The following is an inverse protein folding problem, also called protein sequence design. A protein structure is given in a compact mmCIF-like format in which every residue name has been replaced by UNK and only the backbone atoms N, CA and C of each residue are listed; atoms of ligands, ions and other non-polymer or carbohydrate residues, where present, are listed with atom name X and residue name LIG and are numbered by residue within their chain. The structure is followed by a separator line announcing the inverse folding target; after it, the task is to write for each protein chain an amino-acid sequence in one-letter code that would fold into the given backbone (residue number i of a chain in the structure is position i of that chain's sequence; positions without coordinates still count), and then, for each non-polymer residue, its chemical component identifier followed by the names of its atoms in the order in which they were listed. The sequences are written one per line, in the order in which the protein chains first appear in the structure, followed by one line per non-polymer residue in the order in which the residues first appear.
data_IF_007493961745
#
_entry.id   IF_007493961745
#
_cell.length_a   1.000
_cell.length_b   1.000
_cell.length_c   1.000
_cell.angle_alpha   90.00
_cell.angle_beta   90.00
_cell.angle_gamma   90.00
#
_symmetry.space_group_name_H-M   'P 1'
#
loop_
_entity.id
_entity.type
_entity.pdbx_description
1 polymer ?
#
# COMPACT_ATOMS: atom_id res chain seq x y z
N UNK A 1 30.15 19.40 23.93
CA UNK A 1 29.39 20.56 23.56
C UNK A 1 28.11 20.74 22.62
N UNK A 2 27.04 21.45 22.59
CA UNK A 2 25.76 21.61 22.09
C UNK A 2 26.23 21.82 20.18
N UNK A 3 25.54 21.26 19.95
CA UNK A 3 26.26 21.29 18.25
C UNK A 3 25.28 22.75 17.56
N UNK A 4 25.70 23.27 17.55
CA UNK A 4 25.27 24.97 16.65
C UNK A 4 24.74 24.49 15.27
N UNK A 5 23.52 25.08 14.92
CA UNK A 5 22.61 24.72 14.07
C UNK A 5 23.35 25.00 12.94
N UNK A 6 24.07 26.18 12.33
CA UNK A 6 24.62 26.88 11.87
C UNK A 6 26.32 26.49 11.40
N UNK A 7 26.42 25.58 12.29
CA UNK A 7 28.10 24.77 12.23
C UNK A 7 28.12 23.86 11.06
N UNK A 8 29.63 23.59 10.27
CA UNK A 8 29.75 22.85 9.71
C UNK A 8 29.87 21.45 9.88
N UNK A 9 29.28 20.90 10.96
CA UNK A 9 29.34 19.66 12.03
C UNK A 9 28.06 19.74 11.81
N UNK A 10 26.75 20.60 11.75
CA UNK A 10 25.72 20.73 11.52
C UNK A 10 25.40 19.88 10.71
N UNK A 11 25.57 20.45 9.31
CA UNK A 11 25.62 20.11 7.83
C UNK A 11 25.97 18.82 8.06
N UNK A 12 27.16 18.32 8.49
CA UNK A 12 27.57 16.95 8.23
C UNK A 12 26.71 16.31 8.90
N UNK A 13 25.83 16.41 9.79
CA UNK A 13 24.85 15.99 10.50
C UNK A 13 23.51 15.80 10.03
N UNK A 14 23.43 16.84 9.03
CA UNK A 14 21.97 16.76 8.36
C UNK A 14 21.71 15.57 6.98
N UNK A 15 23.07 15.14 7.11
CA UNK A 15 22.97 14.40 5.95
C UNK A 15 22.80 12.80 6.68
N UNK A 16 22.27 12.44 7.61
CA UNK A 16 21.71 11.31 7.89
C UNK A 16 20.32 11.23 7.56
N UNK A 17 19.68 9.80 7.71
CA UNK A 17 18.45 9.44 7.50
C UNK A 17 18.27 9.20 8.95
N UNK A 18 17.07 9.39 9.55
CA UNK A 18 16.27 10.43 9.27
C UNK A 18 16.37 11.99 8.76
N UNK A 19 17.50 12.20 10.11
CA UNK A 19 17.69 13.50 10.13
C UNK A 19 17.68 14.75 8.69
N UNK A 20 17.50 14.52 7.53
CA UNK A 20 17.74 14.91 6.85
C UNK A 20 16.29 15.09 6.43
N UNK A 21 15.75 15.14 6.83
CA UNK A 21 14.33 15.21 6.31
C UNK A 21 13.05 16.04 7.52
N UNK A 22 14.42 16.10 8.62
CA UNK A 22 13.42 16.77 10.03
C UNK A 22 13.23 18.27 9.00
N UNK A 23 12.06 19.31 9.52
CA UNK A 23 12.13 20.41 9.42
C UNK A 23 13.06 21.22 10.18
N UNK A 24 13.41 21.96 10.00
CA UNK A 24 14.85 22.65 10.53
C UNK A 24 14.40 23.11 11.69
N UNK A 25 13.52 23.95 12.32
CA UNK A 25 13.32 24.17 13.78
C UNK A 25 13.86 22.60 14.90
N UNK A 26 13.33 21.55 14.14
CA UNK A 26 12.84 20.11 14.91
C UNK A 26 14.51 19.79 14.74
N UNK A 27 15.30 19.99 13.73
CA UNK A 27 16.69 19.48 13.33
C UNK A 27 17.77 20.12 14.46
N UNK A 28 17.99 21.82 14.68
CA UNK A 28 18.14 22.38 15.90
C UNK A 28 18.01 22.30 16.72
N UNK A 29 16.58 21.87 17.38
CA UNK A 29 16.54 21.40 18.48
C UNK A 29 16.88 20.26 18.87
N UNK A 30 17.00 19.20 18.07
CA UNK A 30 18.11 17.68 17.82
C UNK A 30 19.30 18.17 18.23
N UNK A 31 19.82 19.17 17.48
CA UNK A 31 21.51 19.38 17.46
C UNK A 31 21.95 20.01 18.58
N UNK A 32 21.20 20.84 19.11
CA UNK A 32 21.34 21.01 20.53
C UNK A 32 21.62 20.25 22.01
N UNK A 33 21.02 19.52 21.69
CA UNK A 33 21.18 17.90 22.69
C UNK A 33 22.24 16.53 22.20
N UNK A 34 22.62 16.73 21.46
CA UNK A 34 23.55 15.49 20.63
C UNK A 34 24.98 16.60 21.32
N UNK A 35 25.99 15.14 21.38
CA UNK A 35 27.41 15.76 21.58
C UNK A 35 27.50 14.41 20.33
N UNK A 36 29.33 15.20 20.06
CA UNK A 36 29.84 14.36 18.99
C UNK A 36 31.23 13.31 19.95
N UNK A 37 31.17 12.23 19.92
CA UNK A 37 31.86 11.33 20.56
C UNK A 37 33.06 10.69 19.59
N UNK A 38 34.32 10.69 20.55
CA UNK A 38 35.73 10.09 19.51
C UNK A 38 35.34 8.40 19.93
N UNK A 39 36.16 7.47 19.03
CA UNK A 39 36.61 6.22 19.52
C UNK A 39 37.73 5.98 18.78
N UNK A 40 39.04 4.99 19.85
CA UNK A 40 40.05 4.83 19.22
C UNK A 40 40.33 3.41 18.22
N UNK A 41 41.01 3.12 17.32
CA UNK A 41 41.06 1.69 16.77
C UNK A 41 40.56 0.17 17.61
N UNK A 42 39.78 -0.47 17.48
CA UNK A 42 39.69 -1.48 18.61
C UNK A 42 38.38 -1.04 19.63
N UNK A 43 38.03 0.31 19.48
CA UNK A 43 37.13 0.67 20.64
C UNK A 43 35.88 -0.24 20.01
N UNK A 44 34.81 -0.29 20.50
CA UNK A 44 33.28 -0.85 20.80
C UNK A 44 32.21 0.09 21.07
N UNK A 45 31.51 0.38 20.20
CA UNK A 45 30.83 1.07 19.95
C UNK A 45 28.91 0.87 20.51
N UNK A 46 29.16 -0.35 20.47
CA UNK A 46 27.55 -1.29 21.10
C UNK A 46 28.36 -2.97 21.21
N UNK A 47 27.73 -3.21 21.78
CA UNK A 47 27.79 -4.75 21.95
C UNK A 47 26.29 -5.53 21.18
N UNK A 48 26.68 -6.62 21.10
CA UNK A 48 25.40 -7.61 20.56
C UNK A 48 24.79 -8.02 22.42
N UNK A 49 23.24 -7.83 22.33
CA UNK A 49 22.44 -8.10 23.51
C UNK A 49 22.16 -6.06 24.14
N UNK A 50 23.03 -5.42 23.73
CA UNK A 50 22.78 -3.96 23.78
C UNK A 50 20.96 -3.74 23.80
N UNK A 51 20.63 -2.86 24.49
CA UNK A 51 19.20 -3.05 24.82
C UNK A 51 18.64 -1.08 24.76
N UNK A 52 19.30 -0.56 24.83
CA UNK A 52 19.74 1.34 24.90
C UNK A 52 19.20 1.62 23.84
N UNK A 53 18.25 2.73 23.82
CA UNK A 53 17.30 3.28 22.95
C UNK A 53 17.96 4.31 21.91
N UNK A 54 19.43 4.23 22.02
CA UNK A 54 20.44 5.34 21.31
C UNK A 54 20.83 4.56 19.82
N UNK A 55 20.18 5.57 18.88
CA UNK A 55 20.95 5.60 17.75
C UNK A 55 22.13 5.43 17.27
N UNK A 56 23.17 5.08 16.59
CA UNK A 56 24.57 5.35 16.58
C UNK A 56 25.02 5.74 14.90
N UNK A 57 25.38 6.73 14.92
CA UNK A 57 25.66 7.28 14.00
C UNK A 57 27.33 7.77 13.44
N UNK A 58 27.66 7.15 12.26
CA UNK A 58 28.73 7.22 12.02
C UNK A 58 29.36 8.44 10.97
N UNK A 59 30.25 9.50 11.33
CA UNK A 59 30.66 10.71 11.18
C UNK A 59 31.92 10.90 10.11
N UNK A 60 32.95 10.14 10.92
CA UNK A 60 34.01 9.74 10.45
C UNK A 60 34.72 8.57 10.24
N UNK A 61 35.43 8.02 9.79
CA UNK A 61 36.14 6.60 9.70
C UNK A 61 35.37 5.31 9.20
N UNK A 62 35.71 4.54 9.61
CA UNK A 62 35.01 3.04 10.00
C UNK A 62 35.13 1.73 10.78
N UNK A 63 33.82 1.55 11.02
CA UNK A 63 33.58 0.60 12.15
C UNK A 63 33.14 -1.06 11.19
N UNK A 64 33.65 -1.68 12.00
CA UNK A 64 33.57 -3.16 11.63
C UNK A 64 32.16 -3.61 12.29
N UNK A 65 31.02 -4.40 11.88
CA UNK A 65 29.66 -5.09 12.46
C UNK A 65 30.35 -6.78 12.62
N UNK A 66 30.33 -7.08 13.69
CA UNK A 66 30.62 -8.08 13.76
C UNK A 66 30.08 -9.23 14.71
N UNK A 67 29.46 -10.53 14.13
CA UNK A 67 28.54 -11.62 14.55
C UNK A 67 29.60 -12.54 15.19
N UNK A 68 29.74 -13.16 16.31
CA UNK A 68 30.25 -14.28 17.16
C UNK A 68 32.02 -13.51 16.54
N UNK A 69 31.99 -12.64 16.49
CA UNK A 69 33.78 -12.54 16.34
C UNK A 69 34.11 -12.67 14.86
N UNK A 70 33.22 -13.00 14.18
CA UNK A 70 33.45 -12.56 12.53
C UNK A 70 32.85 -11.46 12.36
N UNK A 71 33.61 -10.79 11.19
CA UNK A 71 33.36 -9.83 10.35
C UNK A 71 32.40 -10.04 9.59
N UNK A 72 31.04 -9.55 9.68
CA UNK A 72 30.05 -9.30 8.84
C UNK A 72 29.96 -7.83 7.82
N UNK A 73 30.08 -7.11 7.98
CA UNK A 73 30.00 -5.88 7.38
C UNK A 73 31.15 -4.64 7.59
N UNK A 74 31.46 -3.60 7.03
CA UNK A 74 32.48 -2.48 7.25
C UNK A 74 31.70 -1.78 6.59
N UNK A 75 31.15 -1.07 7.31
CA UNK A 75 30.42 0.77 7.20
C UNK A 75 31.33 2.10 7.37
N UNK A 76 32.01 2.33 6.63
CA UNK A 76 32.95 3.73 6.07
C UNK A 76 31.71 5.10 6.37
N UNK A 77 31.55 5.77 6.97
CA UNK A 77 30.84 7.29 7.25
C UNK A 77 30.53 7.48 6.09
N UNK A 78 31.15 7.55 4.82
CA UNK A 78 31.17 8.93 3.63
C UNK A 78 30.35 7.26 2.44
N UNK A 79 30.17 6.07 2.75
CA UNK A 79 29.41 5.41 2.56
C UNK A 79 27.89 5.49 2.59
N UNK A 80 26.96 5.09 1.50
CA UNK A 80 25.35 4.95 1.86
C UNK A 80 25.10 4.61 2.85
N UNK A 81 25.45 3.36 3.14
CA UNK A 81 25.20 2.89 4.56
C UNK A 81 25.91 3.57 5.62
N UNK A 82 26.64 4.56 5.67
CA UNK A 82 27.46 5.57 6.65
C UNK A 82 26.14 6.40 6.97
N UNK A 83 25.21 6.60 6.32
CA UNK A 83 24.35 7.91 6.69
C UNK A 83 22.98 7.11 7.20
N UNK A 84 23.15 6.10 7.71
CA UNK A 84 22.26 5.49 8.47
C UNK A 84 22.27 5.08 9.84
N UNK A 85 21.43 4.74 10.94
CA UNK A 85 22.03 4.12 11.93
C UNK A 85 22.59 3.26 12.42
N UNK A 86 23.78 2.96 12.73
CA UNK A 86 24.29 1.44 12.51
C UNK A 86 23.58 0.72 13.36
N UNK A 87 23.15 -1.31 12.94
CA UNK A 87 22.51 -1.78 13.67
C UNK A 87 21.45 -1.42 14.51
N UNK A 88 20.73 -0.59 14.39
CA UNK A 88 19.27 -0.06 15.27
C UNK A 88 18.34 -1.07 15.80
N UNK A 89 18.47 -2.39 15.58
CA UNK A 89 17.67 -3.24 16.01
C UNK A 89 17.97 -3.78 17.49
N UNK A 90 17.03 -3.49 18.25
CA UNK A 90 16.70 -3.53 19.97
C UNK A 90 16.10 -5.09 19.64
N UNK A 91 17.04 -6.08 20.70
CA UNK A 91 18.61 -6.01 21.58
C UNK A 91 19.43 -5.78 20.20
N UNK A 92 20.39 -5.29 20.77
CA UNK A 92 21.81 -5.28 19.49
C UNK A 92 21.74 -6.72 18.75
N UNK A 93 21.76 -7.04 17.46
CA UNK A 93 22.29 -8.74 17.38
C UNK A 93 23.41 -8.85 16.43
N UNK A 94 24.13 -7.80 16.87
CA UNK A 94 25.81 -7.47 16.22
C UNK A 94 26.68 -6.55 17.30
N UNK A 95 27.96 -6.60 17.63
CA UNK A 95 29.26 -5.37 18.04
C UNK A 95 29.40 -4.65 16.53
N UNK A 96 29.58 -3.35 17.56
CA UNK A 96 30.03 -2.27 16.49
C UNK A 96 31.50 -2.03 17.10
N UNK A 97 32.57 -2.61 16.34
CA UNK A 97 34.06 -1.91 16.60
C UNK A 97 34.73 -1.31 16.05
N UNK A 98 35.34 -0.41 16.32
CA UNK A 98 36.04 1.35 15.45
C UNK A 98 37.09 0.29 14.66
N UNK A 99 37.34 0.69 13.18
CA UNK A 99 38.65 -0.21 12.86
C UNK A 99 39.56 1.03 12.55
N UNK A 100 39.17 2.16 12.17
CA UNK A 100 39.85 3.34 12.34
C UNK A 100 39.93 4.23 13.66
N UNK A 101 40.27 5.32 13.64
CA UNK A 101 39.99 6.71 14.32
C UNK A 101 38.56 7.03 14.04
N UNK A 102 37.35 7.39 14.63
CA UNK A 102 36.55 7.35 14.41
C UNK A 102 35.36 8.45 14.93
N UNK A 103 34.86 9.25 14.60
CA UNK A 103 33.90 10.30 15.27
C UNK A 103 32.48 9.86 14.84
N UNK A 104 32.11 9.90 15.81
CA UNK A 104 30.23 9.57 16.13
C UNK A 104 29.58 10.10 17.35
N UNK A 105 27.96 9.83 17.18
CA UNK A 105 27.05 10.73 17.60
C UNK A 105 26.31 9.50 18.05
N UNK A 106 25.38 9.67 19.40
CA UNK A 106 23.98 8.77 19.74
C UNK A 106 23.21 9.91 19.94
N UNK A 107 22.34 9.18 19.33
CA UNK A 107 20.86 9.62 19.31
C UNK A 107 19.67 8.96 20.36
N UNK A 108 18.90 9.50 20.82
CA UNK A 108 17.78 8.67 21.54
C UNK A 108 16.81 8.40 20.45
N UNK A 109 15.74 7.07 20.21
CA UNK A 109 15.28 7.32 19.10
C UNK A 109 14.19 7.80 19.63
N UNK A 110 13.94 8.28 20.27
CA UNK A 110 12.44 8.58 20.81
C UNK A 110 12.49 10.60 20.48
N UNK A 111 13.36 10.80 20.10
CA UNK A 111 13.36 12.32 19.79
C UNK A 111 12.89 12.43 18.20
N UNK A 112 13.29 11.70 17.26
CA UNK A 112 12.65 11.07 16.01
C UNK A 112 10.70 10.60 16.45
N UNK A 113 10.38 9.99 16.86
CA UNK A 113 9.18 9.45 17.21
C UNK A 113 8.40 10.56 17.26
N UNK A 114 8.78 11.41 18.43
CA UNK A 114 7.71 12.44 18.99
C UNK A 114 6.68 13.22 18.07
N UNK A 115 7.54 13.12 16.28
CA UNK A 115 6.99 13.98 15.32
C UNK A 115 5.38 13.47 15.33
N UNK A 116 4.58 12.55 15.38
CA UNK A 116 3.78 11.95 15.54
C UNK A 116 2.61 12.74 16.25
N UNK A 117 2.77 14.16 17.24
CA UNK A 117 1.30 14.38 17.94
C UNK A 117 1.10 15.59 17.82
N UNK A 118 2.29 16.36 17.05
CA UNK A 118 1.69 17.78 16.35
C UNK A 118 1.76 18.49 14.98
N UNK A 119 1.57 17.72 14.38
CA UNK A 119 1.04 17.86 12.44
C UNK A 119 -0.49 18.44 12.61
N UNK A 120 -0.69 19.63 13.87
CA UNK A 120 -1.69 20.52 13.57
C UNK A 120 -1.40 21.22 12.45
N UNK A 121 -2.38 21.45 11.52
CA UNK A 121 -2.41 22.75 10.58
C UNK A 121 -2.00 24.01 10.74
N UNK A 122 -1.15 24.46 10.57
CA UNK A 122 -1.31 26.05 9.97
C UNK A 122 -0.04 26.80 9.97
N UNK A 123 1.43 26.19 9.59
CA UNK A 123 2.76 26.74 9.78
C UNK A 123 3.25 26.22 8.12
N UNK A 124 2.41 25.93 6.80
CA UNK A 124 2.89 25.38 5.67
C UNK A 124 2.71 27.09 4.89
N UNK A 125 3.46 27.94 5.61
CA UNK A 125 4.26 29.13 4.53
C UNK A 125 5.07 29.25 4.58
N UNK A 126 5.27 28.71 2.95
CA UNK A 126 6.71 28.23 2.33
C UNK A 126 7.03 29.94 2.39
N UNK A 127 7.69 30.35 2.74
CA UNK A 127 8.90 31.66 2.11
C UNK A 127 10.25 31.28 1.74
N UNK A 128 9.98 31.71 0.44
CA UNK A 128 10.64 31.24 -0.73
C UNK A 128 11.76 31.91 -0.35
N UNK A 129 13.05 31.37 0.70
CA UNK A 129 14.54 31.21 0.30
C UNK A 129 15.20 31.02 -0.46
N UNK A 130 15.27 31.36 -1.93
CA UNK A 130 16.41 31.18 -3.19
C UNK A 130 17.14 30.56 -2.38
N UNK A 131 17.40 29.44 -2.33
CA UNK A 131 18.58 28.39 -2.88
C UNK A 131 18.12 27.26 -3.22
N UNK A 132 18.45 27.45 -4.79
CA UNK A 132 18.90 26.25 -5.79
C UNK A 132 17.28 25.59 -6.28
N UNK A 133 16.73 26.10 -7.27
CA UNK A 133 15.94 24.95 -8.50
C UNK A 133 16.61 23.62 -8.66
N UNK A 134 15.92 22.53 -8.96
CA UNK A 134 16.73 21.42 -9.57
C UNK A 134 17.85 20.30 -8.84
N UNK A 135 17.66 20.20 -7.43
CA UNK A 135 18.64 19.08 -6.78
C UNK A 135 18.16 18.00 -7.72
N UNK A 136 18.58 17.17 -8.72
CA UNK A 136 17.84 15.41 -9.10
C UNK A 136 18.22 14.83 -7.93
N UNK A 137 18.83 14.77 -6.58
CA UNK A 137 19.28 13.84 -5.96
C UNK A 137 18.02 14.01 -4.40
N UNK A 138 17.21 15.16 -4.69
CA UNK A 138 15.91 15.14 -3.75
C UNK A 138 14.61 14.49 -3.77
N UNK A 139 15.38 13.27 -4.33
CA UNK A 139 14.01 11.98 -4.32
C UNK A 139 14.26 11.39 -2.88
N UNK A 140 15.27 11.25 -2.32
CA UNK A 140 14.76 10.66 -0.88
C UNK A 140 14.04 11.45 -0.23
N UNK A 141 13.77 12.74 -0.01
CA UNK A 141 13.05 13.88 0.25
C UNK A 141 11.96 13.51 0.32
N UNK A 142 11.34 13.45 -1.15
CA UNK A 142 10.28 12.90 -1.91
C UNK A 142 9.53 11.39 -1.20
N UNK A 143 10.83 10.27 -1.26
CA UNK A 143 10.31 9.16 -0.58
C UNK A 143 9.70 9.44 0.15
N UNK A 144 10.23 10.15 1.26
CA UNK A 144 10.39 10.12 3.16
C UNK A 144 9.21 10.95 3.09
N UNK A 145 9.11 11.85 2.53
CA UNK A 145 7.63 12.51 2.48
C UNK A 145 6.32 11.71 2.11
N UNK A 146 6.25 10.48 1.46
CA UNK A 146 5.15 10.02 1.58
C UNK A 146 4.70 8.93 2.43
N UNK A 147 3.75 8.87 3.03
CA UNK A 147 3.12 9.03 4.53
C UNK A 147 3.24 7.28 4.76
N UNK A 148 3.13 6.59 3.60
CA UNK A 148 3.38 4.95 3.95
C UNK A 148 4.95 4.77 4.49
N UNK A 149 5.54 5.45 3.71
CA UNK A 149 7.38 5.58 4.21
C UNK A 149 7.96 6.59 5.44
N UNK A 150 7.00 7.33 5.64
CA UNK A 150 7.07 8.25 7.19
C UNK A 150 7.13 6.85 7.89
N UNK A 151 5.83 6.09 8.30
CA UNK A 151 5.34 5.36 9.05
C UNK A 151 6.30 4.38 9.37
N UNK A 152 7.27 3.67 8.65
CA UNK A 152 8.09 2.64 8.95
C UNK A 152 9.41 2.57 9.42
N UNK A 153 10.14 1.31 10.24
CA UNK A 153 11.13 1.63 11.33
C UNK A 153 12.34 1.50 10.17
N UNK A 154 13.12 2.74 11.07
CA UNK A 154 14.37 3.10 10.42
C UNK A 154 15.19 1.80 9.82
N UNK A 155 15.25 0.77 10.19
CA UNK A 155 15.58 -0.86 9.74
C UNK A 155 15.44 -0.59 8.56
N UNK A 156 14.09 -1.19 8.12
CA UNK A 156 13.26 -1.23 7.01
C UNK A 156 13.40 -0.01 5.43
N UNK A 157 13.51 0.68 6.12
CA UNK A 157 13.50 2.16 5.42
C UNK A 157 14.96 2.63 4.51
N UNK A 158 16.00 1.73 5.50
CA UNK A 158 17.64 1.39 5.00
C UNK A 158 17.36 0.34 3.80
N UNK A 159 16.85 -0.95 4.05
CA UNK A 159 17.14 -2.18 3.60
C UNK A 159 16.12 -1.62 2.28
N UNK A 160 15.26 -0.88 2.61
CA UNK A 160 14.46 -0.47 1.31
C UNK A 160 14.82 0.26 0.05
N UNK A 161 15.65 1.70 0.92
CA UNK A 161 16.34 2.26 0.05
C UNK A 161 17.55 1.39 -0.75
N UNK A 162 18.14 0.45 -0.25
CA UNK A 162 19.18 -0.59 -0.66
C UNK A 162 18.96 -1.54 -1.82
N UNK A 163 16.91 -1.86 -1.47
CA UNK A 163 16.58 -2.65 -3.26
C UNK A 163 15.84 -1.62 -3.53
N UNK A 164 16.21 -0.61 -4.25
CA UNK A 164 15.44 0.11 -4.90
C UNK A 164 16.21 0.02 -6.15
N UNK A 165 15.65 0.06 -7.38
CA UNK A 165 16.25 -0.09 -8.92
C UNK A 165 15.45 1.09 -9.59
N UNK A 166 16.79 1.95 -10.17
CA UNK A 166 16.26 3.07 -11.15
C UNK A 166 15.94 2.32 -12.59
N UNK A 167 14.83 2.52 -13.10
CA UNK A 167 14.72 2.20 -14.40
C UNK A 167 14.00 3.31 -14.95
N UNK A 168 14.78 3.57 -16.70
CA UNK A 168 14.21 4.51 -17.33
C UNK A 168 13.30 3.80 -18.30
N UNK A 169 12.12 5.03 -18.46
CA UNK A 169 11.13 4.78 -19.67
C UNK A 169 10.90 5.71 -20.77
N UNK A 170 10.70 5.59 -21.91
CA UNK A 170 10.48 6.47 -23.02
C UNK A 170 9.04 6.84 -22.84
N UNK A 171 8.96 8.11 -23.22
CA UNK A 171 7.21 8.24 -23.55
C UNK A 171 6.97 7.31 -24.62
N UNK A 172 5.42 7.07 -24.36
CA UNK A 172 4.41 6.53 -24.89
C UNK A 172 4.73 4.73 -24.49
N UNK A 173 5.49 5.06 -23.95
CA UNK A 173 5.71 3.21 -23.44
C UNK A 173 4.85 2.47 -22.17
N UNK A 174 4.33 1.44 -22.30
CA UNK A 174 3.22 0.90 -21.30
C UNK A 174 4.46 0.31 -19.89
N UNK A 175 4.30 0.89 -18.99
CA UNK A 175 5.21 0.38 -17.95
C UNK A 175 4.01 -0.97 -17.17
N UNK A 176 3.20 -0.58 -16.87
CA UNK A 176 2.21 -1.96 -16.73
C UNK A 176 0.61 -2.09 -17.52
N UNK A 177 0.64 -3.25 -18.21
CA UNK A 177 -0.76 -3.61 -18.70
C UNK A 177 -1.46 -4.34 -18.08
N UNK A 178 -3.22 -3.81 -18.33
CA UNK A 178 -3.80 -4.24 -17.78
C UNK A 178 -4.06 -6.10 -17.34
N UNK A 179 -4.30 -6.41 -17.03
CA UNK A 179 -4.33 -8.30 -17.16
C UNK A 179 -2.76 -9.26 -16.56
N UNK A 180 -1.73 -8.57 -17.05
CA UNK A 180 -0.69 -9.19 -16.53
C UNK A 180 -0.68 -9.12 -14.89
N UNK A 181 0.65 -10.03 -15.12
CA UNK A 181 0.96 -10.42 -13.24
C UNK A 181 2.15 -9.29 -12.81
N UNK A 182 1.70 -8.64 -11.78
CA UNK A 182 2.36 -7.73 -11.24
C UNK A 182 3.18 -7.90 -10.16
N UNK A 183 5.09 -7.66 -10.67
CA UNK A 183 5.98 -8.33 -9.34
C UNK A 183 6.65 -7.30 -9.23
N UNK A 184 6.05 -5.93 -9.49
CA UNK A 184 7.22 -4.53 -8.86
C UNK A 184 6.27 -3.50 -8.18
N UNK A 185 6.55 -2.67 -7.54
CA UNK A 185 6.35 -1.89 -6.70
C UNK A 185 6.66 -0.52 -7.62
N UNK A 186 6.09 0.59 -7.67
CA UNK A 186 6.65 1.51 -8.21
C UNK A 186 6.91 3.40 -7.56
N UNK A 187 7.57 4.05 -7.81
CA UNK A 187 8.08 5.31 -7.67
C UNK A 187 8.45 6.15 -8.81
N UNK A 188 7.23 7.19 -9.00
CA UNK A 188 7.97 8.37 -10.27
C UNK A 188 9.11 9.21 -9.31
N UNK A 189 10.34 8.74 -9.67
CA UNK A 189 11.40 9.77 -9.68
C UNK A 189 11.20 11.06 -10.36
N UNK A 190 10.89 11.40 -11.66
CA UNK A 190 10.69 11.60 -12.58
C UNK A 190 9.98 11.79 -14.06
N UNK A 191 8.84 12.34 -14.17
CA UNK A 191 8.56 12.54 -15.30
C UNK A 191 6.57 12.63 -14.86
N UNK A 192 5.92 11.92 -16.02
CA UNK A 192 4.53 11.98 -15.60
C UNK A 192 3.96 10.61 -16.63
N UNK A 193 3.53 9.64 -16.04
CA UNK A 193 2.32 8.79 -16.74
C UNK A 193 1.05 8.93 -16.26
N UNK A 194 0.20 8.40 -17.34
CA UNK A 194 -1.43 8.13 -17.35
C UNK A 194 -1.67 6.67 -16.78
N UNK A 195 -2.60 6.66 -15.62
CA UNK A 195 -3.20 5.72 -15.50
C UNK A 195 -4.64 5.27 -16.18
N UNK A 196 -4.73 4.04 -16.76
CA UNK A 196 -5.96 4.13 -17.57
C UNK A 196 -6.33 2.58 -17.46
N UNK A 197 -7.99 2.50 -17.45
CA UNK A 197 -8.49 1.03 -17.60
C UNK A 197 -9.76 0.73 -18.83
N UNK A 198 -9.70 -0.06 -19.28
CA UNK A 198 -10.51 -0.64 -20.31
C UNK A 198 -11.10 -2.20 -19.57
N UNK A 199 -12.67 -2.03 -19.38
CA UNK A 199 -13.48 -2.46 -18.70
C UNK A 199 -14.11 -4.00 -20.07
N UNK A 200 -13.96 -3.54 -21.13
CA UNK A 200 -13.65 -4.93 -22.05
C UNK A 200 -12.73 -4.26 -23.35
N UNK A 201 -12.27 -5.87 -23.96
CA UNK A 201 -11.99 -5.63 -24.87
C UNK A 201 -12.13 -4.70 -25.79
N UNK A 202 -13.32 -4.40 -26.51
CA UNK A 202 -13.98 -3.49 -26.95
C UNK A 202 -14.81 -2.01 -26.40
N UNK A 203 -14.58 -1.99 -24.83
CA UNK A 203 -14.96 -0.81 -24.61
C UNK A 203 -13.62 0.41 -24.76
N UNK A 204 -14.27 1.86 -24.47
CA UNK A 204 -13.32 2.53 -24.75
C UNK A 204 -12.36 2.64 -23.69
N UNK A 205 -11.03 2.93 -23.64
CA UNK A 205 -10.25 3.24 -22.83
C UNK A 205 -10.54 4.23 -21.65
N UNK A 206 -10.67 3.80 -20.19
CA UNK A 206 -11.23 5.30 -19.57
C UNK A 206 -9.76 5.53 -18.51
N UNK A 207 -9.51 6.95 -18.58
CA UNK A 207 -8.79 7.85 -18.29
C UNK A 207 -8.88 7.70 -16.81
N UNK A 208 -8.18 7.18 -15.63
CA UNK A 208 -8.64 7.22 -14.32
C UNK A 208 -7.82 8.27 -13.73
N UNK A 209 -6.65 8.25 -13.48
CA UNK A 209 -5.55 9.75 -13.63
C UNK A 209 -5.10 9.62 -13.62
N UNK A 210 -3.48 11.18 -13.65
CA UNK A 210 -2.40 11.36 -14.43
C UNK A 210 -1.61 10.99 -12.67
N UNK A 211 -0.55 10.27 -12.95
CA UNK A 211 0.38 10.26 -11.73
C UNK A 211 1.79 11.42 -11.96
N UNK A 212 2.48 11.73 -11.43
CA UNK A 212 3.51 12.67 -11.28
C UNK A 212 4.82 12.31 -10.42
N UNK A 213 5.73 13.00 -10.55
CA UNK A 213 6.83 12.92 -9.53
C UNK A 213 6.50 12.56 -7.98
N UNK A 214 6.47 11.97 -7.05
CA UNK A 214 6.63 11.69 -6.00
C UNK A 214 5.17 10.34 -6.00
N UNK A 215 4.52 10.06 -7.09
CA UNK A 215 3.47 9.44 -7.31
C UNK A 215 4.04 7.87 -6.98
N UNK A 216 3.05 7.16 -6.78
CA UNK A 216 3.55 5.33 -6.55
C UNK A 216 1.96 4.67 -7.11
N UNK A 217 2.46 3.53 -8.12
CA UNK A 217 1.87 2.64 -8.27
C UNK A 217 2.49 1.38 -8.51
N UNK A 218 1.39 0.08 -8.66
CA UNK A 218 1.28 -1.10 -9.08
C UNK A 218 1.51 -1.97 -7.50
N UNK A 219 1.15 -1.30 -6.62
CA UNK A 219 1.08 -1.89 -5.02
C UNK A 219 -0.04 -2.80 -4.90
N UNK A 220 -1.39 -1.99 -6.23
CA UNK A 220 -2.52 -3.23 -6.21
C UNK A 220 -2.52 -4.64 -6.17
N UNK A 221 -1.56 -5.62 -7.24
CA UNK A 221 -1.51 -6.48 -7.46
C UNK A 221 -0.73 -7.23 -6.45
N UNK A 222 0.27 -6.43 -5.89
CA UNK A 222 1.07 -6.96 -5.03
C UNK A 222 0.73 -7.41 -3.69
N UNK A 223 -0.54 -6.30 -3.42
CA UNK A 223 -1.28 -6.67 -2.31
C UNK A 223 -2.20 -7.44 -1.78
N UNK A 224 -2.89 -7.68 -3.71
CA UNK A 224 -4.47 -8.30 -3.40
C UNK A 224 -4.21 -9.86 -4.03
N UNK A 225 -2.79 -9.79 -4.28
CA UNK A 225 -2.46 -11.47 -5.02
C UNK A 225 -3.27 -11.53 -6.39
N UNK A 226 -3.72 -10.22 -7.39
CA UNK A 226 -4.46 -10.38 -8.32
C UNK A 226 -3.79 -9.70 -9.66
N UNK A 227 -3.72 -10.18 -10.52
CA UNK A 227 -3.60 -9.25 -11.62
C UNK A 227 -4.02 -7.85 -12.04
N UNK A 228 -2.93 -7.16 -12.45
CA UNK A 228 -2.78 -5.71 -12.71
C UNK A 228 -4.41 -5.17 -13.36
N UNK A 229 -5.17 -4.42 -12.47
CA UNK A 229 -6.39 -4.25 -12.34
C UNK A 229 -6.10 -2.59 -13.90
N UNK A 230 -4.99 -1.96 -14.09
CA UNK A 230 -5.38 -0.88 -14.59
C UNK A 230 -4.07 -0.93 -15.94
N UNK A 231 -3.97 -0.03 -16.91
CA UNK A 231 -2.76 0.32 -17.36
C UNK A 231 -1.82 1.44 -17.25
N UNK A 232 -0.86 1.27 -17.11
CA UNK A 232 -0.08 2.79 -16.75
C UNK A 232 1.05 3.17 -18.13
N UNK A 233 0.63 4.20 -18.81
CA UNK A 233 1.42 4.88 -20.16
C UNK A 233 2.09 5.96 -20.07
N UNK A 234 3.43 6.31 -20.19
CA UNK A 234 4.56 6.90 -19.81
C UNK A 234 3.70 8.25 -21.07
N UNK A 235 3.70 9.57 -20.02
CA UNK A 235 3.26 11.00 -20.93
C UNK A 235 4.68 11.53 -21.16
N UNK A 236 5.34 11.42 -20.79
CA UNK A 236 6.63 12.16 -21.09
C UNK A 236 7.87 10.60 -20.79
N UNK A 237 9.13 11.27 -20.96
CA UNK A 237 10.43 10.32 -20.23
C UNK A 237 10.32 10.21 -18.78
N UNK A 238 10.42 8.97 -18.32
CA UNK A 238 10.18 8.56 -17.02
C UNK A 238 11.65 7.99 -16.39
N UNK A 239 11.93 8.56 -15.06
CA UNK A 239 12.68 8.02 -14.20
C UNK A 239 11.85 6.98 -12.89
N UNK A 240 12.08 6.29 -13.17
CA UNK A 240 11.13 5.38 -12.01
C UNK A 240 12.04 4.35 -11.09
N UNK A 241 11.79 4.62 -9.63
CA UNK A 241 12.78 3.62 -8.75
C UNK A 241 11.29 1.85 -8.55
N UNK A 242 11.62 1.33 -8.95
CA UNK A 242 10.98 -0.21 -8.57
C UNK A 242 11.51 -0.80 -7.65
N UNK A 243 10.87 -1.62 -6.69
CA UNK A 243 11.05 -2.50 -5.52
C UNK A 243 9.97 -3.77 -6.23
N UNK A 244 10.57 -4.71 -6.12
CA UNK A 244 10.35 -6.57 -5.99
C UNK A 244 9.23 -6.59 -4.75
N UNK A 245 8.22 -7.54 -5.39
CA UNK A 245 7.29 -8.09 -4.35
C UNK A 245 7.81 -8.74 -3.09
N UNK A 246 8.56 -9.64 -3.30
CA UNK A 246 8.97 -9.62 -1.83
C UNK A 246 9.30 -8.75 -0.95
N UNK A 247 10.19 -7.62 -1.17
CA UNK A 247 11.19 -6.67 -0.71
C UNK A 247 9.62 -5.76 -0.37
N UNK A 248 8.66 -5.36 -0.99
CA UNK A 248 7.26 -4.63 -1.06
C UNK A 248 6.51 -5.37 0.01
N UNK A 249 6.59 -6.65 0.22
CA UNK A 249 5.46 -7.41 1.18
C UNK A 249 6.22 -7.51 2.76
N UNK A 250 7.70 -7.35 3.06
CA UNK A 250 8.57 -7.74 3.79
C UNK A 250 8.82 -5.96 4.38
N UNK A 251 9.40 -5.45 3.64
CA UNK A 251 9.72 -4.07 4.07
C UNK A 251 8.90 -2.98 3.87
N UNK A 252 7.51 -3.00 3.56
CA UNK A 252 6.36 -1.62 3.79
C UNK A 252 4.96 -2.54 4.27
N UNK A 253 4.49 -4.22 3.50
CA UNK A 253 2.90 -4.29 3.70
C UNK A 253 3.16 -4.48 5.23
N UNK A 254 4.03 -5.83 5.51
CA UNK A 254 3.84 -5.84 7.17
C UNK A 254 3.84 -5.12 8.18
N UNK A 255 5.24 -4.41 7.92
CA UNK A 255 4.78 -3.05 9.27
C UNK A 255 3.63 -1.80 8.85
N UNK A 256 3.49 -1.25 7.78
CA UNK A 256 2.17 -0.65 7.42
C UNK A 256 0.89 -0.99 7.88
N UNK A 257 0.46 -2.79 7.63
CA UNK A 257 -1.01 -2.93 7.49
C UNK A 257 -1.19 -3.57 9.32
N UNK A 258 -2.11 -2.94 9.63
CA UNK A 258 -2.79 -3.24 10.77
C UNK A 258 -3.61 -4.30 10.64
N UNK A 259 -3.66 -6.23 10.93
CA UNK A 259 -4.78 -6.95 11.01
C UNK A 259 -5.49 -6.88 12.32
N UNK A 260 -6.76 -7.16 12.77
CA UNK A 260 -7.86 -7.26 13.42
C UNK A 260 -8.20 -8.67 13.23
N UNK A 261 -8.37 -9.50 14.11
CA UNK A 261 -9.24 -10.86 14.19
C UNK A 261 -10.67 -10.77 14.97
N UNK A 262 -11.85 -11.61 14.14
CA UNK A 262 -12.91 -11.42 14.57
C UNK A 262 -13.51 -10.80 16.06
N UNK A 263 -12.55 -11.58 17.09
CA UNK A 263 -13.03 -10.80 18.47
C UNK A 263 -12.68 -9.27 18.63
N UNK A 264 -11.53 -8.60 17.91
CA UNK A 264 -11.32 -7.40 18.29
C UNK A 264 -11.92 -6.26 17.27
N UNK A 265 -12.64 -7.23 16.43
CA UNK A 265 -13.68 -6.41 15.51
C UNK A 265 -14.74 -5.74 16.09
N UNK A 266 -15.73 -6.43 17.28
CA UNK A 266 -16.47 -5.72 18.18
C UNK A 266 -15.87 -5.09 18.88
N UNK A 267 -14.63 -4.79 19.53
CA UNK A 267 -13.92 -4.15 20.37
C UNK A 267 -13.96 -2.29 19.88
N UNK A 268 -13.34 -2.86 18.34
CA UNK A 268 -13.17 -1.48 17.71
C UNK A 268 -14.52 -1.11 17.16
N UNK A 269 -15.73 -1.85 16.86
CA UNK A 269 -16.69 -1.08 16.91
C UNK A 269 -17.08 -0.36 18.31
N UNK A 270 -17.29 -0.68 19.16
CA UNK A 270 -17.30 0.05 20.46
C UNK A 270 -16.33 0.98 21.02
N UNK A 271 -15.58 1.30 20.65
CA UNK A 271 -14.59 1.99 20.67
C UNK A 271 -15.02 3.31 19.56
N UNK A 272 -16.22 3.33 18.58
CA UNK A 272 -16.17 3.92 17.73
C UNK A 272 -15.83 3.90 16.18
N UNK A 273 -14.88 2.84 15.74
CA UNK A 273 -14.76 2.56 14.66
C UNK A 273 -15.67 1.98 13.57
N UNK A 274 -15.53 2.31 12.16
CA UNK A 274 -16.71 2.15 11.10
C UNK A 274 -16.19 0.76 10.17
N UNK A 275 -16.75 0.82 9.87
CA UNK A 275 -16.82 -0.32 8.43
C UNK A 275 -16.80 -0.46 7.10
N UNK A 276 -16.03 -0.50 6.45
CA UNK A 276 -16.13 0.03 4.52
C UNK A 276 -15.76 -1.54 4.46
N UNK A 277 -16.94 -1.70 3.46
CA UNK A 277 -16.92 -3.01 2.54
C UNK A 277 -17.23 -2.65 1.13
N UNK A 278 -15.14 -3.37 0.88
CA UNK A 278 -14.43 -2.74 -0.67
C UNK A 278 -14.94 -3.89 -1.57
N UNK A 279 -16.06 -4.60 -1.37
CA UNK A 279 -16.51 -5.80 -2.50
C UNK A 279 -17.78 -4.89 -3.88
N UNK A 280 -18.13 -5.32 -4.70
CA UNK A 280 -19.34 -5.06 -5.36
C UNK A 280 -20.31 -4.98 -4.65
N UNK A 281 -21.34 -3.66 -5.34
CA UNK A 281 -22.30 -3.08 -4.97
C UNK A 281 -23.44 -4.79 -5.17
N UNK A 282 -23.32 -5.17 -5.97
CA UNK A 282 -24.22 -6.46 -5.78
C UNK A 282 -23.96 -7.59 -4.81
N UNK A 283 -22.23 -7.84 -4.21
CA UNK A 283 -22.17 -8.72 -3.43
C UNK A 283 -22.63 -8.24 -2.25
N UNK A 284 -22.38 -6.98 -1.55
CA UNK A 284 -22.97 -6.12 -0.65
C UNK A 284 -24.25 -6.34 -0.14
N UNK A 285 -25.50 -5.70 -1.80
CA UNK A 285 -26.79 -5.69 -0.96
C UNK A 285 -26.75 -7.32 -0.99
N UNK A 286 -26.40 -8.63 -1.49
CA UNK A 286 -26.99 -10.02 -1.19
C UNK A 286 -26.75 -10.12 0.35
N UNK A 287 -25.53 -9.48 0.96
CA UNK A 287 -25.09 -10.18 2.25
C UNK A 287 -24.26 -8.86 2.84
N UNK A 288 -23.93 -8.20 3.83
CA UNK A 288 -23.34 -7.40 4.42
C UNK A 288 -23.34 -7.37 5.89
N UNK A 289 -22.19 -6.72 6.51
CA UNK A 289 -22.21 -6.59 7.81
C UNK A 289 -23.23 -4.99 8.51
N UNK A 290 -23.97 -5.66 9.06
CA UNK A 290 -25.14 -4.17 9.45
C UNK A 290 -23.91 -3.08 10.30
N UNK A 291 -24.23 -2.09 9.53
CA UNK A 291 -23.48 -0.46 9.82
C UNK A 291 -22.12 -0.58 9.30
N UNK A 292 -21.88 -1.69 7.90
CA UNK A 292 -20.94 -1.10 7.36
C UNK A 292 -21.33 -0.17 6.01
N UNK A 293 -20.26 0.66 5.25
CA UNK A 293 -20.49 1.59 4.39
C UNK A 293 -20.14 0.67 3.23
N UNK A 294 -20.61 0.34 2.06
CA UNK A 294 -19.81 0.00 0.35
C UNK A 294 -19.04 1.05 -0.56
N UNK A 295 -18.19 0.79 -0.38
CA UNK A 295 -17.34 1.74 -1.22
C UNK A 295 -16.20 0.43 -2.18
N UNK A 296 -17.05 0.35 -2.67
CA UNK A 296 -16.00 -0.90 -3.78
C UNK A 296 -14.91 0.03 -4.21
N UNK A 297 -13.96 -1.06 -4.53
CA UNK A 297 -12.18 -1.31 -3.77
C UNK A 297 -11.91 0.21 -5.29
N UNK A 298 -12.24 0.17 -6.66
CA UNK A 298 -12.36 0.93 -7.50
C UNK A 298 -12.51 2.10 -7.27
N UNK A 299 -13.87 2.86 -6.19
CA UNK A 299 -14.35 3.87 -6.57
C UNK A 299 -14.00 4.75 -5.19
N UNK A 300 -13.23 3.68 -4.51
CA UNK A 300 -13.08 4.44 -3.11
C UNK A 300 -12.23 5.50 -2.99
N UNK A 301 -11.14 5.93 -4.04
CA UNK A 301 -10.78 6.99 -4.21
C UNK A 301 -11.70 8.26 -4.64
N UNK A 302 -12.95 7.98 -5.09
CA UNK A 302 -13.62 8.97 -5.10
C UNK A 302 -14.69 9.55 -3.94
N UNK A 303 -14.57 8.19 -2.76
CA UNK A 303 -15.46 8.54 -1.91
C UNK A 303 -14.62 9.03 -0.51
N UNK A 304 -13.23 9.61 -0.71
CA UNK A 304 -12.51 9.56 0.41
C UNK A 304 -13.00 11.00 1.32
N UNK A 305 -13.94 11.54 0.69
CA UNK A 305 -14.40 13.09 1.38
C UNK A 305 -15.64 12.48 2.11
N UNK A 306 -16.39 11.25 2.02
CA UNK A 306 -17.51 10.97 2.72
C UNK A 306 -17.28 10.44 4.21
N UNK A 307 -15.75 9.66 4.35
CA UNK A 307 -15.40 8.80 5.35
C UNK A 307 -14.65 10.32 6.47
N UNK A 308 -14.86 9.82 7.74
CA UNK A 308 -14.90 10.38 9.09
C UNK A 308 -13.27 10.11 8.72
N UNK A 309 -12.64 11.03 9.00
CA UNK A 309 -10.87 10.60 9.22
C UNK A 309 -10.60 11.01 10.45
N UNK A 310 -11.58 10.93 11.89
CA UNK A 310 -10.93 11.25 12.98
C UNK A 310 -11.60 9.38 13.52
N UNK A 311 -12.50 8.85 12.45
CA UNK A 311 -12.75 7.27 13.56
C UNK A 311 -11.51 6.35 12.37
N UNK A 312 -11.72 5.07 13.27
CA UNK A 312 -11.24 4.13 12.63
C UNK A 312 -11.72 3.24 11.53
N UNK A 313 -11.17 3.24 10.06
CA UNK A 313 -11.98 2.41 9.31
C UNK A 313 -11.15 1.17 9.80
N UNK A 314 -12.15 0.43 9.41
CA UNK A 314 -11.94 -1.48 9.69
C UNK A 314 -12.55 -1.32 7.43
N UNK A 315 -11.51 -2.08 6.93
CA UNK A 315 -12.04 -2.65 5.76
C UNK A 315 -11.86 -4.07 5.74
N UNK A 316 -13.24 -4.52 5.02
CA UNK A 316 -13.64 -6.05 4.53
C UNK A 316 -13.60 -6.13 3.49
N UNK A 317 -13.40 -7.42 2.89
CA UNK A 317 -13.65 -7.99 1.79
C UNK A 317 -14.19 -9.73 1.48
N UNK A 318 -14.40 -10.19 0.83
CA UNK A 318 -14.64 -11.38 0.87
C UNK A 318 -13.43 -12.50 1.59
N UNK A 319 -12.29 -12.75 1.40
CA UNK A 319 -11.01 -13.27 2.18
C UNK A 319 -9.60 -12.40 2.08
N UNK A 320 -9.62 -10.83 2.41
CA UNK A 320 -8.82 -10.30 2.90
C UNK A 320 -8.26 -9.75 1.78
N UNK A 321 -8.06 -10.25 0.72
CA UNK A 321 -6.86 -9.19 0.10
C UNK A 321 -7.39 -8.72 -0.53
N UNK A 322 -8.22 -8.23 -0.97
CA UNK A 322 -8.86 -6.99 -1.06
C UNK A 322 -8.26 -5.62 -0.68
N UNK A 323 -9.10 -6.07 0.53
CA UNK A 323 -8.65 -5.48 1.50
C UNK A 323 -7.60 -4.98 1.75
N UNK A 324 -6.61 -5.35 2.26
CA UNK A 324 -4.98 -4.64 2.07
C UNK A 324 -4.81 -3.86 1.16
N UNK A 325 -5.13 -4.45 0.41
CA UNK A 325 -5.11 -3.23 -1.18
C UNK A 325 -5.51 -1.68 -0.96
N UNK A 326 -6.82 -1.87 -0.58
CA UNK A 326 -7.58 -0.99 0.06
C UNK A 326 -7.00 0.16 1.33
N UNK A 327 -6.77 -0.73 1.79
CA UNK A 327 -6.53 0.16 3.60
C UNK A 327 -5.02 0.17 3.21
N UNK A 328 -4.24 0.01 2.42
CA UNK A 328 -3.13 0.36 1.50
C UNK A 328 -3.18 1.80 1.10
N UNK A 329 -4.03 1.64 -0.02
CA UNK A 329 -4.37 3.56 -0.21
C UNK A 329 -5.28 4.45 0.72
N UNK A 330 -5.73 4.06 1.77
CA UNK A 330 -6.50 5.03 2.42
C UNK A 330 -5.25 5.30 3.84
N UNK A 331 -4.24 4.29 4.16
CA UNK A 331 -2.97 4.58 4.66
C UNK A 331 -2.64 6.07 4.04
N UNK A 332 -2.33 5.82 2.78
CA UNK A 332 -1.32 6.71 1.85
C UNK A 332 -2.55 8.03 2.11
N UNK A 333 -3.78 8.23 2.31
CA UNK A 333 -4.38 9.80 2.29
C UNK A 333 -4.77 9.45 3.88
N UNK A 334 -3.74 9.42 4.73
CA UNK A 334 -3.97 9.66 6.21
C UNK A 334 -5.24 9.30 6.84
N UNK A 335 -5.32 7.67 7.09
CA UNK A 335 -6.56 7.38 7.35
C UNK A 335 -6.32 6.45 8.51
N UNK A 336 -6.62 6.42 9.26
CA UNK A 336 -6.80 4.95 10.23
C UNK A 336 -6.93 4.14 10.16
N UNK A 337 -6.40 2.98 9.68
CA UNK A 337 -6.81 1.68 8.95
C UNK A 337 -6.40 0.46 9.76
N UNK A 338 -7.65 -0.47 9.83
CA UNK A 338 -7.48 -2.00 10.16
C UNK A 338 -8.00 -2.50 9.33
N UNK A 339 -7.42 -4.48 8.54
CA UNK A 339 -8.05 -4.93 8.18
C UNK A 339 -8.21 -5.89 8.89
N UNK A 340 -10.17 -6.25 8.55
CA UNK A 340 -10.09 -8.04 8.57
C UNK A 340 -9.77 -9.17 8.75
N UNK A 341 -8.59 -9.53 9.32
CA UNK A 341 -8.00 -10.56 8.89
C UNK A 341 -8.69 -12.04 7.93
N UNK A 342 -8.62 -12.72 7.19
CA UNK A 342 -9.54 -13.31 6.38
C UNK A 342 -10.80 -13.04 5.50
N UNK A 343 -10.46 -11.71 6.02
CA UNK A 343 -12.14 -11.27 5.66
C UNK A 343 -13.29 -11.53 5.79
N UNK A 344 -14.31 -11.31 5.88
CA UNK A 344 -15.81 -11.80 5.64
C UNK A 344 -15.93 -13.59 6.06
N UNK A 345 -15.24 -13.92 5.00
CA UNK A 345 -14.59 -15.36 5.21
C UNK A 345 -14.55 -15.93 6.67
N UNK A 346 -13.99 -15.13 7.70
CA UNK A 346 -13.43 -15.31 9.28
C UNK A 346 -14.34 -15.52 10.14
N UNK A 347 -15.93 -14.77 9.54
CA UNK A 347 -16.52 -14.49 10.78
C UNK A 347 -17.46 -15.37 10.79
N UNK A 348 -18.14 -16.35 11.55
CA UNK A 348 -19.31 -17.40 12.18
C UNK A 348 -20.54 -17.15 11.11
N UNK A 349 -20.69 -18.00 10.64
CA UNK A 349 -22.23 -17.70 9.78
C UNK A 349 -23.73 -17.31 10.61
N UNK A 350 -23.38 -17.43 11.80
CA UNK A 350 -23.94 -16.67 13.20
C UNK A 350 -23.13 -16.06 14.13
N UNK A 351 -22.82 -14.65 13.88
CA UNK A 351 -22.25 -14.33 14.55
C UNK A 351 -23.31 -13.88 16.13
N UNK A 352 -22.88 -14.09 17.22
CA UNK A 352 -23.11 -14.35 18.41
C UNK A 352 -23.51 -13.04 19.35
N UNK A 353 -22.43 -12.16 18.50
CA UNK A 353 -22.93 -10.36 18.84
C UNK A 353 -23.95 -9.42 18.79
N UNK A 354 -24.31 -8.49 18.86
CA UNK A 354 -25.56 -7.77 18.21
C UNK A 354 -25.02 -7.06 17.43
N UNK A 355 -23.68 -6.12 17.78
CA UNK A 355 -22.73 -5.54 17.40
C UNK A 355 -22.08 -5.61 15.71
N UNK A 356 -21.86 -7.11 15.51
CA UNK A 356 -21.49 -7.91 14.46
C UNK A 356 -22.56 -8.88 14.05
N UNK A 357 -23.41 -8.44 13.15
CA UNK A 357 -24.67 -9.02 12.55
C UNK A 357 -24.89 -9.05 10.70
N UNK A 358 -25.16 -9.98 10.52
CA UNK A 358 -25.34 -10.09 9.04
C UNK A 358 -26.81 -9.33 8.88
N UNK A 359 -26.75 -8.37 7.49
CA UNK A 359 -27.85 -8.25 7.05
C UNK A 359 -28.08 -8.87 5.59
N UNK A 360 -28.71 -9.92 5.36
CA UNK A 360 -29.20 -10.73 4.33
C UNK A 360 -30.31 -10.34 3.76
N UNK A 361 -30.50 -9.66 2.83
CA UNK A 361 -31.92 -9.44 1.78
C UNK A 361 -32.11 -10.36 1.03
N UNK A 362 -32.91 -11.42 2.16
CA UNK A 362 -34.23 -11.94 1.36
C UNK A 362 -34.68 -11.92 -0.15
N UNK A 363 -35.38 -10.45 -0.08
CA UNK A 363 -35.84 -10.19 -1.19
C UNK A 363 -34.83 -10.75 -2.57
N UNK A 364 -35.17 -11.29 -3.14
CA UNK A 364 -34.17 -11.93 -4.36
C UNK A 364 -35.22 -13.44 -4.70
N UNK A 365 -35.91 -13.64 -3.92
CA UNK A 365 -36.51 -15.40 -4.26
C UNK A 365 -38.12 -15.39 -3.37
N UNK A 366 -38.94 -15.27 -4.23
CA UNK A 366 -40.58 -15.06 -3.97
C UNK A 366 -41.06 -13.48 -4.08
N UNK A 367 -41.33 -13.63 -5.23
CA UNK A 367 -43.08 -13.02 -5.54
C UNK A 367 -43.40 -13.16 -6.85
N UNK A 368 -43.52 -14.32 -7.39
CA UNK A 368 -44.28 -14.33 -8.77
C UNK A 368 -44.97 -16.03 -8.38
N UNK A 369 -46.23 -15.74 -8.25
CA UNK A 369 -47.51 -16.95 -8.18
C UNK A 369 -47.75 -16.61 -6.79
N UNK A 370 -49.18 -16.75 -7.07
CA UNK A 370 -50.29 -16.93 -5.72
C UNK A 370 -50.38 -15.88 -5.49
N UNK A 371 -51.40 -14.56 -5.26
CA UNK A 371 -52.72 -14.37 -5.08
C UNK A 371 -53.49 -13.62 -6.14
N UNK A 372 -54.76 -13.97 -7.03
CA UNK A 372 -55.87 -13.35 -6.85
C UNK A 372 -56.80 -12.70 -6.06
N UNK A 373 -56.81 -11.54 -5.92
CA UNK A 373 -57.99 -10.99 -5.23
C UNK A 373 -58.08 -9.57 -5.27
N UNK A 374 -58.68 -8.80 -5.52
CA UNK A 374 -59.53 -7.60 -5.31
C UNK A 374 -58.68 -6.15 -5.35
N UNK A 375 -59.33 -5.45 -6.32
CA UNK A 375 -58.90 -4.14 -6.37
C UNK A 375 -59.30 -3.17 -4.93
N UNK A 376 -58.83 -2.02 -4.83
CA UNK A 376 -59.18 -0.90 -4.69
C UNK A 376 -57.75 0.59 -4.69
N UNK A 377 -58.27 0.86 -5.31
CA UNK A 377 -57.17 2.44 -5.29
C UNK A 377 -57.17 3.50 -4.66
N UNK A 378 -56.11 4.45 -3.68
CA UNK A 378 -56.70 5.88 -3.33
C UNK A 378 -56.37 6.14 -3.84
N UNK A 379 -56.98 7.79 -4.20
CA UNK A 379 -56.58 9.08 -5.36
C UNK A 379 -55.31 9.72 -5.15
N UNK A 380 -54.95 10.32 -6.56
CA UNK A 380 -54.28 10.84 -7.00
C UNK A 380 -53.99 11.72 -6.44
N UNK A 381 -52.68 12.55 -5.82
CA UNK A 381 -52.50 14.33 -5.33
C UNK A 381 -51.62 14.33 -6.44
N UNK A 382 -52.06 15.46 -7.19
CA UNK A 382 -50.61 15.49 -8.43
C UNK A 382 -49.61 16.39 -7.70
N UNK A 383 -48.62 16.43 -8.31
CA UNK A 383 -46.82 16.72 -8.39
C UNK A 383 -46.62 17.67 -9.82
N UNK A 384 -46.62 19.14 -10.42
CA UNK A 384 -46.37 19.61 -11.38
C UNK A 384 -45.05 19.15 -11.77
N UNK A 385 -45.27 18.80 -13.37
CA UNK A 385 -44.47 18.98 -14.46
C UNK A 385 -42.38 19.40 -14.03
N UNK A 386 -41.92 18.22 -14.49
CA UNK A 386 -40.27 18.34 -15.54
C UNK A 386 -40.16 17.58 -16.30
N UNK A 387 -39.19 18.24 -17.24
CA UNK A 387 -39.28 18.11 -18.70
C UNK A 387 -39.15 16.76 -19.25
N UNK A 388 -40.14 16.38 -20.04
CA UNK A 388 -39.60 15.16 -21.46
C UNK A 388 -38.99 13.84 -20.51
N UNK A 389 -40.68 13.49 -20.01
CA UNK A 389 -40.50 11.76 -19.43
C UNK A 389 -40.44 10.58 -20.78
N UNK A 390 -39.40 10.25 -20.36
CA UNK A 390 -39.68 8.73 -20.67
C UNK A 390 -40.50 7.81 -20.17
N UNK A 391 -41.19 7.72 -21.17
CA UNK A 391 -42.94 7.41 -20.64
C UNK A 391 -42.25 5.82 -20.08
N UNK A 392 -43.11 5.73 -18.95
CA UNK A 392 -43.46 4.32 -18.00
C UNK A 392 -43.23 3.33 -18.59
N UNK A 393 -43.76 3.32 -19.99
CA UNK A 393 -43.40 1.89 -20.91
C UNK A 393 -41.97 1.94 -21.52
N UNK A 394 -41.70 2.92 -21.82
CA UNK A 394 -40.66 2.68 -22.88
C UNK A 394 -39.30 2.17 -21.75
N UNK A 395 -39.51 2.60 -20.59
CA UNK A 395 -38.68 1.81 -19.05
C UNK A 395 -38.65 0.62 -19.01
N UNK A 396 -40.23 0.19 -19.71
CA UNK A 396 -40.95 -0.95 -18.98
C UNK A 396 -40.35 -2.03 -20.04
N UNK A 397 -40.43 -1.93 -21.33
CA UNK A 397 -39.42 -2.52 -23.02
C UNK A 397 -37.99 -2.27 -22.65
N UNK A 398 -37.50 -1.34 -22.37
CA UNK A 398 -35.97 -1.54 -22.23
C UNK A 398 -35.52 -2.16 -20.97
N UNK A 399 -36.34 -2.40 -20.11
CA UNK A 399 -36.05 -3.68 -18.78
C UNK A 399 -35.97 -4.80 -19.29
N UNK A 400 -37.06 -5.27 -20.32
CA UNK A 400 -37.35 -6.57 -20.79
C UNK A 400 -36.53 -6.91 -21.99
N UNK A 401 -35.65 -6.21 -22.28
CA UNK A 401 -34.75 -6.15 -23.61
C UNK A 401 -33.51 -6.33 -22.89
N UNK A 402 -33.33 -5.41 -21.63
CA UNK A 402 -32.09 -5.78 -20.84
C UNK A 402 -31.83 -7.22 -20.15
N UNK A 403 -33.21 -7.36 -19.43
CA UNK A 403 -33.17 -8.71 -18.93
C UNK A 403 -32.81 -9.79 -20.03
N UNK A 404 -33.21 -10.19 -21.48
CA UNK A 404 -33.04 -11.15 -21.90
C UNK A 404 -31.85 -10.48 -22.40
N UNK A 405 -31.54 -9.88 -22.75
CA UNK A 405 -30.12 -9.97 -23.06
C UNK A 405 -28.94 -10.25 -21.98
N UNK A 406 -28.90 -10.19 -20.42
CA UNK A 406 -28.43 -10.88 -19.63
C UNK A 406 -28.67 -11.94 -19.32
N UNK A 407 -29.68 -12.76 -19.35
CA UNK A 407 -29.89 -13.90 -19.31
C UNK A 407 -28.91 -14.52 -20.79
N UNK A 408 -28.88 -14.18 -21.83
CA UNK A 408 -27.93 -14.36 -22.98
C UNK A 408 -26.81 -14.72 -23.08
N UNK A 409 -26.21 -13.40 -22.08
CA UNK A 409 -24.41 -13.19 -22.02
C UNK A 409 -24.50 -14.07 -21.01
N UNK A 410 -25.37 -14.33 -19.73
CA UNK A 410 -24.78 -15.16 -18.48
C UNK A 410 -24.61 -16.88 -19.40
N UNK A 411 -25.70 -17.40 -20.18
CA UNK A 411 -25.31 -18.59 -21.05
C UNK A 411 -24.18 -18.35 -21.76
N UNK A 412 -23.84 -17.37 -22.20
CA UNK A 412 -22.61 -17.19 -23.14
C UNK A 412 -21.10 -17.53 -22.03
N UNK A 413 -21.43 -16.93 -20.78
CA UNK A 413 -20.42 -16.91 -20.04
C UNK A 413 -20.41 -18.28 -19.47
N UNK A 414 -21.01 -18.79 -19.26
CA UNK A 414 -21.25 -20.47 -18.55
C UNK A 414 -20.84 -21.59 -19.58
N UNK A 415 -20.86 -21.33 -21.02
CA UNK A 415 -20.08 -22.02 -22.16
C UNK A 415 -18.78 -21.70 -22.45
N UNK A 416 -18.75 -20.15 -22.50
CA UNK A 416 -17.24 -19.74 -22.04
C UNK A 416 -16.54 -20.68 -21.09
N UNK A 417 -17.21 -20.58 -19.36
CA UNK A 417 -16.40 -21.23 -18.45
C UNK A 417 -16.56 -22.61 -19.18
N UNK A 418 -16.73 -23.02 -19.22
CA UNK A 418 -17.04 -24.84 -19.75
C UNK A 418 -15.32 -24.86 -20.62
N UNK A 419 -15.06 -24.13 -21.74
CA UNK A 419 -14.08 -23.96 -23.04
C UNK A 419 -13.36 -23.76 -21.97
N UNK A 420 -13.09 -22.63 -21.25
CA UNK A 420 -11.68 -22.72 -20.75
C UNK A 420 -11.95 -23.98 -19.66
N UNK A 421 -11.82 -24.67 -18.99
CA UNK A 421 -12.32 -25.43 -17.82
C UNK A 421 -11.46 -26.60 -18.71
N UNK A 422 -12.33 -26.89 -19.73
CA UNK A 422 -11.15 -27.90 -20.94
C UNK A 422 -10.73 -27.63 -21.77
N UNK A 423 -10.06 -26.89 -22.15
CA UNK A 423 -7.97 -25.91 -22.33
C UNK A 423 -7.47 -26.33 -21.25
N UNK A 424 -7.92 -25.38 -20.10
CA UNK A 424 -6.36 -26.14 -19.05
C UNK A 424 -6.87 -27.56 -18.54
N UNK A 425 -7.23 -28.50 -18.92
CA UNK A 425 -7.25 -30.05 -18.49
C UNK A 425 -5.99 -30.14 -19.29
N UNK A 426 -6.45 -30.22 -20.98
CA UNK A 426 -5.81 -30.34 -21.74
C UNK A 426 -3.91 -29.72 -22.03
N UNK A 427 -4.02 -29.02 -21.50
CA UNK A 427 -3.17 -28.37 -20.79
C UNK A 427 -2.18 -28.82 -19.69
N UNK A 428 -2.86 -29.29 -18.81
CA UNK A 428 -2.28 -30.11 -17.64
C UNK A 428 -1.85 -31.38 -18.21
N UNK A 429 -2.75 -32.10 -19.25
CA UNK A 429 -1.96 -33.14 -19.37
C UNK A 429 -0.87 -32.73 -20.71
N UNK A 430 -0.86 -32.07 -21.28
CA UNK A 430 0.27 -32.08 -22.34
C UNK A 430 1.25 -31.48 -21.45
N UNK A 431 1.57 -30.84 -20.49
CA UNK A 431 2.71 -30.62 -19.69
C UNK A 431 2.92 -32.02 -19.16
N UNK A 432 2.45 -32.93 -18.46
CA UNK A 432 2.48 -33.88 -18.22
C UNK A 432 3.33 -35.00 -18.86
N UNK A 433 2.93 -34.96 -19.57
CA UNK A 433 3.71 -36.00 -21.56
C UNK A 433 4.71 -35.27 -21.39
N UNK A 434 4.70 -33.92 -21.42
CA UNK A 434 6.09 -33.77 -22.22
C UNK A 434 7.32 -33.58 -20.92
N UNK A 435 6.96 -33.39 -19.41
CA UNK A 435 7.86 -33.78 -18.91
C UNK A 435 8.36 -35.58 -18.96
N UNK A 436 7.13 -36.20 -18.57
CA UNK A 436 7.86 -37.77 -18.86
C UNK A 436 8.58 -37.66 -20.16
N UNK A 437 8.57 -37.11 -21.10
CA UNK A 437 9.33 -37.23 -22.49
C UNK A 437 10.87 -36.54 -21.69
N UNK A 438 11.13 -35.29 -21.28
CA UNK A 438 11.86 -35.12 -20.70
C UNK A 438 12.89 -35.94 -19.72
N UNK A 439 12.30 -36.55 -19.10
CA UNK A 439 12.82 -37.68 -18.00
C UNK A 439 13.46 -38.83 -18.54
N UNK A 440 12.62 -39.38 -19.71
CA UNK A 440 13.25 -40.62 -20.62
C UNK A 440 14.59 -40.20 -21.90
N UNK A 441 14.13 -38.61 -22.13
CA UNK A 441 15.67 -38.08 -22.75
C UNK A 441 16.86 -37.82 -21.97
N UNK A 442 16.56 -37.43 -20.61
CA UNK A 442 17.63 -37.80 -19.61
C UNK A 442 17.90 -39.16 -19.29
N UNK A 443 17.18 -40.29 -19.22
CA UNK A 443 17.56 -41.37 -19.11
C UNK A 443 18.40 -41.93 -20.35
N UNK A 444 17.72 -41.71 -21.89
CA UNK A 444 18.66 -42.08 -22.51
C UNK A 444 20.13 -40.85 -22.80
N UNK A 445 20.91 -40.14 -22.58
CA UNK A 445 21.45 -39.45 -22.63
C UNK A 445 22.73 -40.25 -21.41
N UNK A 446 22.42 -40.52 -20.48
CA UNK A 446 23.59 -41.51 -19.76
C UNK A 446 23.58 -42.99 -19.63
N UNK A 447 23.23 -42.94 -20.95
CA UNK A 447 23.81 -44.44 -21.81
C UNK A 447 24.45 -44.28 -23.01
#
# INVERSE_FOLDING_TARGET
MPIAANSKEAQEIRKFIPLATLPLSRFESICARIEVLTAAPGDVLFKRGDDDNELVYLLSGEVSLQAAGMQVEIIDAQSFSGRFALAHHIPRKINAVALSSLRYLRLDADWLASHKKHINHEDNTYMAGNESEDNPDDWMTTLLNSPIFESLPPANLQKLLMSLEEVRVTKGSVVLRQGDIGEYYYLIKQGQCLLSRKPSPNAREIKLAQLRSSDTFGENALLSDQPISVSVTALTDLILLRLNKEKFITLIKTPALKYIDATELEDELKTGAFIVDVRLQDDYCAWHLKGSVNAPFFSILMQFKTFDRKRTVIVVCEDGKISAAAAFLLLRHKFSVKILKNGLCSLPTEPSGELVSFVRNSTMRKTFLEDAGQEQEPEATEIPNVPEEITLEQLVAENKQLKTMLQKLKQQCAVTQQEKDFIEKQFQDLAKQTDQLKETLQQVKHT
#
